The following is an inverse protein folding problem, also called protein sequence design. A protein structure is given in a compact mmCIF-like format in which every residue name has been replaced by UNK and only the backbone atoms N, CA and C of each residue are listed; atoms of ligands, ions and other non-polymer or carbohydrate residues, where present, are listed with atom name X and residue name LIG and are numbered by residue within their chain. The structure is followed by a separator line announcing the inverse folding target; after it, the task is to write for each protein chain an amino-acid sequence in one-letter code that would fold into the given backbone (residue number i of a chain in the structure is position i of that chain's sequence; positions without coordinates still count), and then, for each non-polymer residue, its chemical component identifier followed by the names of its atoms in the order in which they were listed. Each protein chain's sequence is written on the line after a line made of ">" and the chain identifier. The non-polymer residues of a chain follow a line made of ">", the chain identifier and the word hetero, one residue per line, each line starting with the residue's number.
data_IF_695053034848
#
_entry.id   IF_695053034848
#
_cell.length_a   1.000
_cell.length_b   1.000
_cell.length_c   1.000
_cell.angle_alpha   90.00
_cell.angle_beta   90.00
_cell.angle_gamma   90.00
#
_symmetry.space_group_name_H-M   'P 1'
#
loop_
_entity.id
_entity.type
_entity.pdbx_description
1 polymer ?
#
# COMPACT_ATOMS: atom_id res chain seq x y z
N UNK A 1 68.71 8.47 71.53
CA UNK A 1 67.88 7.31 71.30
C UNK A 1 66.46 7.65 70.36
N UNK A 2 66.32 7.35 69.18
CA UNK A 2 65.56 7.27 68.18
C UNK A 2 65.77 5.49 67.78
N UNK A 3 64.43 5.55 67.88
CA UNK A 3 63.53 4.55 66.81
C UNK A 3 62.98 5.00 65.36
N UNK A 4 63.07 4.68 64.23
CA UNK A 4 62.54 5.18 63.04
C UNK A 4 61.68 3.95 62.93
N UNK A 5 60.35 4.51 62.67
CA UNK A 5 59.16 3.46 61.82
C UNK A 5 59.01 4.27 60.02
N UNK A 6 59.49 3.34 59.93
CA UNK A 6 59.34 2.93 58.44
C UNK A 6 57.45 2.34 58.44
N UNK A 7 56.78 3.81 57.11
CA UNK A 7 55.66 3.42 56.77
C UNK A 7 55.51 2.25 55.68
N UNK A 8 54.84 1.67 55.96
CA UNK A 8 54.56 0.43 54.54
C UNK A 8 53.37 1.12 53.65
N UNK A 9 53.63 1.29 52.86
CA UNK A 9 52.45 2.09 51.63
C UNK A 9 51.98 0.67 51.39
N UNK A 10 50.14 0.48 51.49
CA UNK A 10 49.26 -0.41 51.45
C UNK A 10 48.87 0.15 50.13
N UNK A 11 49.44 -0.85 48.87
CA UNK A 11 48.67 -0.93 47.55
C UNK A 11 47.10 -1.25 47.67
N UNK A 12 46.09 -0.14 47.63
CA UNK A 12 44.90 -0.99 47.71
C UNK A 12 44.57 -1.22 46.28
N UNK A 13 44.56 -2.38 46.05
CA UNK A 13 43.99 -3.06 44.85
C UNK A 13 42.40 -3.47 44.66
N UNK A 14 41.78 -1.96 44.15
CA UNK A 14 40.53 -1.73 43.83
C UNK A 14 40.12 -3.58 43.18
N UNK A 15 39.28 -4.67 44.21
CA UNK A 15 38.43 -5.91 43.74
C UNK A 15 37.74 -5.16 42.87
N UNK A 16 37.46 -4.67 41.44
CA UNK A 16 35.72 -4.92 40.60
C UNK A 16 35.32 -6.26 40.97
N UNK A 17 33.94 -5.69 41.43
CA UNK A 17 33.34 -6.86 41.78
C UNK A 17 32.43 -7.67 40.72
N UNK A 18 33.05 -9.04 40.90
CA UNK A 18 32.80 -9.77 39.83
C UNK A 18 30.87 -9.32 39.41
N UNK A 19 29.94 -9.18 39.97
CA UNK A 19 28.59 -9.07 39.15
C UNK A 19 29.01 -7.74 38.34
N UNK A 20 29.72 -6.64 38.78
CA UNK A 20 30.16 -5.65 37.81
C UNK A 20 30.79 -5.82 36.80
N UNK A 21 31.51 -6.78 36.51
CA UNK A 21 32.27 -7.45 35.61
C UNK A 21 31.14 -7.79 34.46
N UNK A 22 30.35 -8.85 34.88
CA UNK A 22 29.59 -9.54 34.08
C UNK A 22 28.75 -8.71 33.72
N UNK A 23 28.05 -7.19 34.20
CA UNK A 23 27.35 -6.29 33.90
C UNK A 23 27.72 -5.56 32.69
N UNK A 24 28.76 -5.06 32.75
CA UNK A 24 29.98 -4.96 31.56
C UNK A 24 29.86 -5.48 30.42
N UNK A 25 30.13 -7.23 30.28
CA UNK A 25 30.53 -7.82 29.73
C UNK A 25 29.47 -7.39 28.98
N UNK A 26 27.88 -8.15 29.32
CA UNK A 26 26.84 -8.34 28.78
C UNK A 26 26.10 -6.89 27.82
N UNK A 27 26.41 -5.90 28.64
CA UNK A 27 26.08 -4.71 28.22
C UNK A 27 27.02 -4.21 26.87
N UNK A 28 28.36 -4.61 27.11
CA UNK A 28 28.91 -4.56 25.82
C UNK A 28 28.31 -5.61 24.57
N UNK A 29 28.59 -6.73 24.76
CA UNK A 29 28.06 -7.42 24.18
C UNK A 29 26.44 -7.47 23.12
N UNK A 30 25.73 -6.64 23.79
CA UNK A 30 24.41 -5.92 23.37
C UNK A 30 24.67 -5.03 22.51
N UNK A 31 25.43 -3.62 22.98
CA UNK A 31 25.85 -3.28 22.42
C UNK A 31 26.73 -2.94 21.04
N UNK A 32 27.71 -4.09 21.07
CA UNK A 32 28.17 -4.64 19.98
C UNK A 32 27.01 -5.40 18.92
N UNK A 33 26.13 -5.94 19.70
CA UNK A 33 24.93 -6.08 18.60
C UNK A 33 24.19 -5.44 17.94
N UNK A 34 23.67 -4.21 18.42
CA UNK A 34 23.07 -3.35 18.10
C UNK A 34 23.84 -2.28 16.60
N UNK A 35 25.24 -2.09 16.60
CA UNK A 35 25.84 -1.68 16.24
C UNK A 35 26.32 -2.88 15.06
N UNK A 36 26.51 -3.90 15.56
CA UNK A 36 26.78 -4.47 14.02
C UNK A 36 25.33 -4.83 13.47
N UNK A 37 24.11 -4.83 13.64
CA UNK A 37 22.78 -4.88 13.11
C UNK A 37 22.90 -3.37 12.01
N UNK A 38 23.07 -2.28 12.90
CA UNK A 38 22.88 -1.35 11.68
C UNK A 38 23.86 -1.12 10.79
N UNK A 39 25.32 -1.79 10.81
CA UNK A 39 26.14 -1.34 10.20
C UNK A 39 26.12 -2.59 8.91
N UNK A 40 25.34 -3.59 9.47
CA UNK A 40 24.93 -4.63 8.11
C UNK A 40 23.46 -4.09 7.42
N UNK A 41 22.57 -3.29 8.32
CA UNK A 41 21.62 -2.42 7.21
C UNK A 41 22.03 -1.63 6.02
N UNK A 42 22.98 -0.64 6.88
CA UNK A 42 23.45 0.66 5.80
C UNK A 42 24.60 -0.47 5.06
N UNK A 43 24.87 -1.34 5.30
CA UNK A 43 25.63 -2.26 3.95
C UNK A 43 24.90 -2.49 2.95
N UNK A 44 23.63 -3.56 3.81
CA UNK A 44 22.85 -3.69 2.73
C UNK A 44 21.81 -3.09 2.08
N UNK A 45 21.58 -1.82 2.33
CA UNK A 45 21.23 -0.81 1.70
C UNK A 45 21.84 -0.39 0.78
N UNK A 46 22.93 0.15 1.37
CA UNK A 46 24.18 0.62 -0.10
C UNK A 46 23.84 -0.74 -1.30
N UNK A 47 24.41 -1.71 -0.95
CA UNK A 47 24.58 -2.94 -1.95
C UNK A 47 23.58 -2.86 -2.92
N UNK A 48 21.97 -2.79 -2.24
CA UNK A 48 21.01 -2.79 -2.71
C UNK A 48 20.37 -1.76 -4.07
N UNK A 49 21.35 -0.24 -3.79
CA UNK A 49 21.08 0.40 -4.02
C UNK A 49 22.24 0.50 -5.71
N UNK A 50 23.54 0.14 -5.43
CA UNK A 50 24.37 -0.23 -6.54
C UNK A 50 23.76 -1.16 -7.26
N UNK A 51 23.00 -2.47 -6.98
CA UNK A 51 22.71 -3.38 -7.38
C UNK A 51 21.35 -2.98 -8.81
N UNK A 52 20.36 -1.55 -8.09
CA UNK A 52 19.63 -1.20 -9.00
C UNK A 52 19.70 -0.27 -9.43
N UNK A 53 21.17 0.34 -9.44
CA UNK A 53 21.86 1.57 -10.86
C UNK A 53 22.33 0.03 -12.04
N UNK A 54 22.91 -1.07 -10.98
CA UNK A 54 23.50 -1.41 -12.59
C UNK A 54 22.87 -2.02 -12.95
N UNK A 55 21.23 -2.61 -12.95
CA UNK A 55 20.43 -2.70 -13.24
C UNK A 55 19.58 -1.87 -14.26
N UNK A 56 19.88 -0.69 -13.92
CA UNK A 56 19.25 0.44 -14.73
C UNK A 56 19.95 0.65 -15.59
N UNK A 57 21.12 0.81 -15.36
CA UNK A 57 22.78 0.64 -16.82
C UNK A 57 22.08 -0.64 -17.53
N UNK A 58 22.31 -1.59 -17.13
CA UNK A 58 22.01 -3.03 -18.21
C UNK A 58 20.52 -3.06 -18.71
N UNK A 59 19.29 -2.08 -18.50
CA UNK A 59 18.25 -2.56 -19.32
C UNK A 59 18.63 -0.84 -20.19
N UNK A 60 19.34 -0.09 -19.83
CA UNK A 60 19.57 1.01 -20.79
C UNK A 60 20.46 0.34 -21.72
N UNK A 61 21.10 -0.24 -21.57
CA UNK A 61 22.13 -0.68 -22.83
C UNK A 61 21.49 -1.84 -23.57
N UNK A 62 20.36 -2.57 -22.76
CA UNK A 62 19.34 -3.30 -24.01
C UNK A 62 18.26 -2.85 -24.79
N UNK A 63 18.47 -1.59 -23.87
CA UNK A 63 17.45 -0.83 -24.83
C UNK A 63 17.51 0.34 -26.03
N UNK A 64 19.15 0.20 -26.13
CA UNK A 64 19.65 1.21 -26.74
C UNK A 64 20.96 0.72 -28.20
N UNK A 65 20.51 -0.37 -28.57
CA UNK A 65 21.12 -0.90 -29.80
C UNK A 65 20.17 -1.55 -30.97
N UNK A 66 20.58 -0.81 -32.45
CA UNK A 66 19.56 -1.27 -33.57
C UNK A 66 20.65 -2.18 -34.50
N UNK A 67 20.67 -3.65 -33.67
CA UNK A 67 21.30 -4.12 -34.21
C UNK A 67 20.38 -5.64 -35.25
N UNK A 68 20.36 -5.42 -36.55
CA UNK A 68 20.02 -6.23 -37.09
C UNK A 68 18.54 -7.70 -37.04
N UNK A 69 17.81 -6.65 -37.89
CA UNK A 69 16.91 -7.72 -38.76
C UNK A 69 17.31 -8.77 -39.20
N UNK A 70 16.75 -10.01 -38.44
CA UNK A 70 16.31 -11.02 -38.74
C UNK A 70 16.00 -12.12 -37.56
N UNK A 71 15.40 -12.05 -36.41
CA UNK A 71 15.01 -13.05 -35.56
C UNK A 71 13.38 -12.78 -35.26
N UNK A 72 12.65 -13.60 -36.35
CA UNK A 72 11.36 -13.45 -35.92
C UNK A 72 11.36 -13.97 -34.23
N UNK A 73 10.98 -13.06 -33.80
CA UNK A 73 10.73 -13.42 -32.11
C UNK A 73 9.38 -13.55 -32.49
N UNK A 74 9.13 -14.68 -31.72
CA UNK A 74 7.98 -14.80 -31.61
C UNK A 74 6.83 -13.86 -31.11
N UNK A 75 6.08 -13.71 -31.68
CA UNK A 75 5.04 -13.09 -31.51
C UNK A 75 4.33 -12.68 -30.14
N UNK A 76 4.75 -11.67 -29.50
CA UNK A 76 4.78 -11.14 -28.01
C UNK A 76 2.99 -10.84 -27.90
N UNK A 77 1.74 -12.10 -27.73
CA UNK A 77 0.92 -11.79 -27.38
C UNK A 77 0.43 -10.49 -27.14
N UNK A 78 -0.26 -9.55 -27.91
CA UNK A 78 -0.48 -8.26 -27.55
C UNK A 78 -1.44 -8.16 -26.09
N UNK A 79 -0.72 -7.83 -24.93
CA UNK A 79 -1.26 -8.02 -23.69
C UNK A 79 -2.76 -7.17 -23.92
N UNK A 80 -3.77 -7.96 -23.53
CA UNK A 80 -4.91 -7.11 -23.28
C UNK A 80 -4.71 -5.71 -22.80
N UNK A 81 -5.47 -5.10 -22.85
CA UNK A 81 -5.55 -3.67 -22.46
C UNK A 81 -6.96 -3.55 -21.99
N UNK A 82 -6.47 -3.09 -20.44
CA UNK A 82 -7.44 -2.78 -19.06
C UNK A 82 -8.26 -1.37 -19.18
N UNK A 83 -8.77 -1.05 -18.75
CA UNK A 83 -9.19 0.26 -18.12
C UNK A 83 -8.38 0.36 -16.27
N UNK A 84 -9.00 -0.06 -16.01
CA UNK A 84 -8.28 -0.48 -14.05
C UNK A 84 -8.45 -2.28 -13.66
N UNK A 85 -7.78 -2.17 -12.94
CA UNK A 85 -7.36 -2.79 -11.95
C UNK A 85 -8.18 -2.27 -10.34
N UNK A 86 -8.72 -2.89 -9.46
CA UNK A 86 -8.94 -2.57 -8.60
C UNK A 86 -8.90 -3.68 -7.16
N UNK A 87 -7.79 -3.04 -6.96
CA UNK A 87 -7.17 -3.81 -5.47
C UNK A 87 -7.83 -3.51 -4.18
N UNK A 88 -8.87 -4.41 -3.58
CA UNK A 88 -9.96 -4.44 -2.36
C UNK A 88 -8.73 -5.32 -1.42
N UNK A 89 -8.18 -4.05 -0.64
CA UNK A 89 -7.10 -4.40 0.94
C UNK A 89 -8.29 -4.87 1.59
N UNK A 90 -7.91 -6.56 2.29
CA UNK A 90 -8.60 -7.05 2.84
C UNK A 90 -7.87 -7.61 4.16
N UNK A 91 -8.30 -8.38 5.00
CA UNK A 91 -7.40 -9.17 6.30
C UNK A 91 -7.69 -10.63 6.67
N UNK A 92 -7.11 -11.67 6.70
CA UNK A 92 -7.91 -12.83 7.71
C UNK A 92 -9.10 -12.91 7.71
N UNK A 93 -9.46 -12.32 8.69
CA UNK A 93 -11.00 -12.03 9.60
C UNK A 93 -11.87 -11.10 9.22
N UNK A 94 -11.84 -10.53 7.72
CA UNK A 94 -12.50 -9.88 7.32
C UNK A 94 -13.58 -10.63 6.23
N UNK A 95 -13.93 -11.61 6.66
CA UNK A 95 -14.60 -12.73 5.37
C UNK A 95 -15.93 -12.28 5.62
N UNK A 96 -16.64 -11.62 7.07
CA UNK A 96 -17.91 -10.92 7.04
C UNK A 96 -17.65 -9.80 5.55
N UNK A 97 -17.09 -8.77 6.32
CA UNK A 97 -16.90 -7.65 4.98
C UNK A 97 -16.44 -8.10 3.47
N UNK A 98 -15.63 -9.15 3.15
CA UNK A 98 -16.03 -9.22 1.74
C UNK A 98 -16.96 -10.27 1.58
N UNK A 99 -17.85 -10.80 2.22
CA UNK A 99 -19.15 -11.31 1.85
C UNK A 99 -19.87 -10.33 1.15
N UNK A 100 -19.94 -9.08 2.32
CA UNK A 100 -20.72 -7.92 1.97
C UNK A 100 -20.25 -7.43 0.36
N UNK A 101 -19.57 -7.25 0.57
CA UNK A 101 -18.70 -6.66 -0.84
C UNK A 101 -19.11 -7.34 -2.05
N UNK A 102 -19.09 -8.37 -2.18
CA UNK A 102 -19.50 -9.32 -3.10
C UNK A 102 -20.98 -9.30 -3.18
N UNK A 103 -22.07 -9.09 -2.10
CA UNK A 103 -23.60 -9.15 -1.96
C UNK A 103 -23.76 -7.52 -2.83
N UNK A 104 -23.06 -6.34 -2.59
CA UNK A 104 -23.34 -5.53 -3.14
C UNK A 104 -22.64 -4.91 -4.43
N UNK A 105 -21.62 -3.98 -4.43
CA UNK A 105 -21.21 -4.01 -5.85
C UNK A 105 -19.50 -4.45 -6.92
N UNK A 106 -19.28 -5.56 -5.79
CA UNK A 106 -18.90 -6.54 -6.59
C UNK A 106 -19.57 -7.50 -6.90
N UNK A 107 -19.45 -7.02 -8.74
CA UNK A 107 -19.94 -8.75 -9.28
C UNK A 107 -19.26 -9.70 -9.37
N UNK A 108 -19.85 -10.69 -9.68
CA UNK A 108 -19.53 -12.29 -9.26
C UNK A 108 -19.98 -13.31 -9.86
N UNK A 109 -19.03 -13.87 -10.29
CA UNK A 109 -19.16 -15.50 -11.05
C UNK A 109 -19.45 -14.92 -12.39
N UNK A 110 -20.33 -14.90 -13.96
CA UNK A 110 -19.86 -14.46 -15.02
C UNK A 110 -20.31 -12.97 -15.44
N UNK A 111 -20.78 -12.33 -14.30
CA UNK A 111 -21.09 -11.07 -14.66
C UNK A 111 -19.64 -10.34 -14.33
N UNK A 112 -18.61 -11.01 -13.16
CA UNK A 112 -17.62 -10.80 -13.28
C UNK A 112 -16.82 -10.94 -14.66
N UNK A 113 -16.82 -11.82 -15.08
CA UNK A 113 -15.91 -12.16 -16.45
C UNK A 113 -16.03 -11.19 -17.39
N UNK A 114 -17.41 -11.07 -17.91
CA UNK A 114 -17.90 -9.96 -18.45
C UNK A 114 -17.09 -8.78 -18.72
N UNK A 115 -17.68 -8.31 -17.28
CA UNK A 115 -17.03 -7.22 -16.64
C UNK A 115 -15.42 -6.77 -17.25
N UNK A 116 -14.88 -7.95 -16.68
CA UNK A 116 -13.45 -7.78 -17.16
C UNK A 116 -12.71 -7.77 -18.64
N UNK A 117 -13.86 -8.55 -19.66
CA UNK A 117 -14.09 -8.65 -21.13
C UNK A 117 -14.38 -7.69 -21.55
N UNK A 118 -15.68 -7.01 -20.95
CA UNK A 118 -16.16 -5.99 -22.35
C UNK A 118 -15.89 -4.63 -21.15
N UNK A 119 -15.56 -4.37 -20.30
CA UNK A 119 -15.30 -3.00 -19.95
C UNK A 119 -13.99 -2.93 -19.53
N UNK A 120 -12.72 -4.02 -19.65
CA UNK A 120 -11.96 -3.98 -19.30
C UNK A 120 -11.64 -3.35 -17.63
N UNK A 121 -12.20 -3.57 -16.67
CA UNK A 121 -12.60 -3.65 -15.41
C UNK A 121 -12.35 -4.77 -14.56
N UNK A 122 -10.84 -4.89 -14.00
CA UNK A 122 -10.39 -6.27 -12.46
C UNK A 122 -11.00 -5.51 -11.72
N UNK A 123 -11.34 -7.03 -10.49
CA UNK A 123 -11.51 -6.50 -9.43
C UNK A 123 -11.26 -7.78 -8.83
N UNK A 124 -10.21 -7.78 -7.17
CA UNK A 124 -9.92 -8.69 -6.49
C UNK A 124 -9.90 -8.10 -5.15
N UNK A 125 -10.02 -9.10 -4.14
CA UNK A 125 -9.52 -9.31 -3.09
C UNK A 125 -8.02 -9.32 -3.11
N UNK A 126 -7.28 -8.45 -2.41
CA UNK A 126 -5.86 -8.01 -2.21
C UNK A 126 -5.55 -9.08 -0.62
N UNK A 127 -4.44 -9.87 -0.63
CA UNK A 127 -4.22 -10.22 0.90
C UNK A 127 -2.71 -11.06 0.74
N UNK A 128 -2.12 -10.73 1.58
CA UNK A 128 -0.71 -12.02 1.52
C UNK A 128 -0.65 -12.81 2.00
N UNK A 129 0.39 -13.50 2.46
CA UNK A 129 0.24 -14.93 3.30
C UNK A 129 0.33 -14.72 4.83
N UNK A 130 -0.01 -15.66 5.95
CA UNK A 130 0.08 -15.59 6.84
C UNK A 130 1.42 -15.94 7.73
N UNK A 131 2.41 -15.60 9.30
CA UNK A 131 3.74 -16.04 9.17
C UNK A 131 3.89 -17.16 9.42
N UNK A 132 2.47 -18.17 9.43
CA UNK A 132 3.06 -19.61 9.44
C UNK A 132 2.40 -19.90 7.95
N UNK A 133 3.21 -20.07 6.94
CA UNK A 133 2.93 -20.44 5.49
C UNK A 133 2.41 -21.45 5.41
N UNK A 134 1.19 -21.83 4.49
CA UNK A 134 0.34 -23.08 4.68
C UNK A 134 -0.33 -23.43 5.90
N UNK A 135 -0.95 -22.52 6.60
CA UNK A 135 -1.17 -22.28 7.82
C UNK A 135 -2.89 -22.15 7.89
N UNK A 136 -3.83 -22.17 9.13
CA UNK A 136 -5.33 -22.25 9.33
C UNK A 136 -5.51 -21.57 8.20
N UNK A 137 -5.05 -19.71 8.61
CA UNK A 137 -5.57 -18.41 7.79
C UNK A 137 -5.23 -18.77 6.27
N UNK A 138 -4.31 -19.01 5.76
CA UNK A 138 -4.23 -19.22 4.36
C UNK A 138 -4.84 -20.49 4.11
N UNK A 139 -5.49 -22.03 4.54
CA UNK A 139 -6.11 -22.59 4.09
C UNK A 139 -7.37 -21.96 3.90
N UNK A 140 -8.04 -21.18 4.79
CA UNK A 140 -8.88 -20.66 4.83
C UNK A 140 -9.63 -19.75 3.96
N UNK A 141 -8.34 -18.68 3.19
CA UNK A 141 -8.63 -18.04 1.94
C UNK A 141 -8.32 -18.93 0.59
N UNK A 142 -7.23 -19.89 1.08
CA UNK A 142 -7.49 -20.57 -0.17
C UNK A 142 -9.00 -21.80 -0.64
N UNK A 143 -9.13 -22.25 0.14
CA UNK A 143 -11.02 -22.21 0.26
C UNK A 143 -11.60 -21.50 -0.40
N UNK A 144 -12.00 -20.14 0.24
CA UNK A 144 -12.62 -19.25 -0.25
C UNK A 144 -12.02 -18.69 -1.19
N UNK A 145 -11.06 -18.72 -2.27
CA UNK A 145 -10.93 -18.51 -3.52
C UNK A 145 -11.37 -19.22 -3.84
N UNK A 146 -11.17 -20.87 -3.95
CA UNK A 146 -11.78 -21.91 -5.24
C UNK A 146 -12.97 -21.96 -4.91
N UNK A 147 -13.64 -21.18 -4.16
CA UNK A 147 -14.76 -21.17 -4.08
C UNK A 147 -15.65 -19.86 -5.02
N UNK A 148 -14.88 -18.29 -4.99
CA UNK A 148 -15.14 -16.99 -5.72
C UNK A 148 -14.56 -17.32 -6.78
N UNK A 149 -12.98 -17.32 -6.14
CA UNK A 149 -11.96 -16.81 -7.70
C UNK A 149 -11.49 -15.23 -7.66
N UNK A 150 -11.83 -15.07 -6.62
CA UNK A 150 -11.85 -13.42 -6.22
C UNK A 150 -10.58 -12.61 -5.75
N UNK A 151 -9.74 -13.31 -5.34
CA UNK A 151 -8.32 -13.35 -4.64
C UNK A 151 -7.37 -12.77 -5.96
N UNK A 152 -6.38 -11.76 -5.29
CA UNK A 152 -4.85 -11.50 -5.86
C UNK A 152 -3.90 -11.86 -4.62
N UNK A 153 -3.49 -12.82 -4.79
CA UNK A 153 -2.43 -13.39 -3.49
C UNK A 153 -1.24 -12.99 -3.98
N UNK A 154 -0.54 -11.60 -2.80
CA UNK A 154 0.56 -11.23 -2.91
C UNK A 154 2.06 -12.08 -2.53
N UNK A 155 3.13 -12.03 -2.76
CA UNK A 155 4.26 -12.60 -2.17
C UNK A 155 4.50 -11.55 -0.88
N UNK A 156 3.68 -11.04 0.35
CA UNK A 156 3.92 -10.54 1.15
C UNK A 156 3.10 -11.26 2.38
N UNK A 157 3.84 -11.54 3.58
CA UNK A 157 3.78 -11.42 5.08
C UNK A 157 2.76 -10.84 5.64
N UNK A 158 1.25 -11.25 6.16
CA UNK A 158 0.61 -9.85 6.47
C UNK A 158 0.74 -9.86 7.75
N UNK A 159 0.84 -8.55 8.34
CA UNK A 159 1.30 -8.10 9.97
C UNK A 159 0.88 -6.48 10.02
N UNK A 160 0.61 -6.11 11.48
CA UNK A 160 -0.11 -4.77 11.42
C UNK A 160 0.44 -3.86 10.94
N UNK A 161 1.46 -3.68 10.98
CA UNK A 161 2.31 -2.42 10.54
C UNK A 161 2.74 -2.64 8.81
N UNK A 162 2.52 -4.00 8.33
CA UNK A 162 2.68 -4.00 6.98
C UNK A 162 1.91 -3.80 6.11
N UNK A 163 0.62 -2.42 5.90
CA UNK A 163 0.30 -2.25 5.13
C UNK A 163 0.96 -1.29 4.25
N UNK A 164 1.48 -0.76 4.25
CA UNK A 164 2.13 0.10 3.03
C UNK A 164 3.06 -0.77 2.31
N UNK A 165 3.90 -1.89 3.07
CA UNK A 165 4.78 -3.17 2.29
C UNK A 165 3.35 -3.75 1.18
N UNK A 166 2.50 -4.28 1.80
CA UNK A 166 1.21 -4.68 1.37
C UNK A 166 0.71 -4.03 0.15
N UNK A 167 0.70 -2.89 0.28
CA UNK A 167 0.05 -1.69 -0.95
C UNK A 167 0.55 -1.55 -2.20
N UNK A 168 2.50 -1.42 -1.48
CA UNK A 168 3.63 -1.22 -2.28
C UNK A 168 3.48 -2.45 -3.45
N UNK A 169 3.84 -3.85 -2.54
CA UNK A 169 3.65 -5.29 -3.69
C UNK A 169 2.27 -5.46 -4.05
N UNK A 170 1.00 -4.85 -3.70
CA UNK A 170 -0.17 -4.69 -4.58
C UNK A 170 0.14 -4.11 -6.20
N UNK A 171 0.77 -2.68 -6.07
CA UNK A 171 0.86 -2.29 -7.54
C UNK A 171 1.59 -2.97 -8.36
N UNK A 172 2.80 -3.32 -7.41
CA UNK A 172 4.12 -3.91 -8.55
C UNK A 172 3.46 -5.15 -9.03
N UNK A 173 2.42 -6.04 -8.46
CA UNK A 173 1.82 -7.40 -8.78
C UNK A 173 0.58 -6.80 -9.97
N UNK A 174 0.31 -6.12 -9.41
CA UNK A 174 -1.08 -5.77 -10.43
C UNK A 174 -0.47 -5.17 -11.77
N UNK A 175 0.38 -4.35 -11.81
CA UNK A 175 1.28 -3.71 -13.26
C UNK A 175 2.27 -5.07 -14.07
N UNK A 176 2.86 -5.94 -13.16
CA UNK A 176 2.80 -7.47 -13.65
C UNK A 176 2.05 -7.81 -14.49
N UNK A 177 1.13 -8.26 -13.61
CA UNK A 177 0.01 -9.27 -14.38
C UNK A 177 -0.61 -8.83 -15.42
N UNK A 178 -1.26 -7.44 -15.30
CA UNK A 178 -2.61 -6.44 -16.34
C UNK A 178 -1.98 -5.42 -16.59
N UNK A 179 -2.05 -5.17 -18.31
CA UNK A 179 -1.60 -3.76 -18.58
C UNK A 179 -3.07 -2.89 -18.61
N UNK A 180 -3.00 -2.22 -17.45
CA UNK A 180 -4.28 -1.18 -17.29
C UNK A 180 -3.91 0.48 -17.17
N UNK A 181 -4.86 1.06 -17.45
CA UNK A 181 -4.80 2.74 -17.88
C UNK A 181 -4.18 3.34 -16.02
N UNK A 182 -5.00 2.55 -15.36
CA UNK A 182 -5.14 2.71 -13.56
C UNK A 182 -5.08 1.97 -13.00
N UNK A 183 -4.58 2.08 -11.61
CA UNK A 183 -4.78 0.53 -10.64
C UNK A 183 -5.25 1.55 -9.45
N UNK A 184 -6.49 1.21 -8.89
CA UNK A 184 -7.19 1.45 -7.90
C UNK A 184 -7.19 0.66 -6.57
N UNK A 185 -6.67 1.36 -5.50
CA UNK A 185 -6.76 1.00 -4.18
C UNK A 185 -7.90 0.64 -3.67
N UNK A 186 -8.72 0.25 -3.35
CA UNK A 186 -9.82 0.55 -2.06
C UNK A 186 -9.66 -0.24 -0.48
N UNK A 187 -10.51 0.10 0.09
CA UNK A 187 -9.99 -0.77 1.59
C UNK A 187 -11.61 -1.54 1.55
N UNK A 188 -11.52 -2.84 2.26
CA UNK A 188 -13.07 -3.54 2.41
C UNK A 188 -14.31 -3.00 2.74
N UNK A 189 -14.09 -1.84 3.41
CA UNK A 189 -15.07 -1.14 4.14
C UNK A 189 -15.28 -0.42 3.70
N UNK A 190 -15.36 -0.02 2.45
CA UNK A 190 -15.60 1.44 1.56
C UNK A 190 -16.41 0.75 0.18
N UNK A 191 -17.60 1.60 0.15
CA UNK A 191 -18.64 1.55 -0.77
C UNK A 191 -18.29 2.55 -1.99
N UNK A 192 -18.51 1.34 -3.21
CA UNK A 192 -18.13 2.26 -4.75
C UNK A 192 -19.12 2.16 -5.48
N UNK A 193 -19.33 2.89 -6.49
CA UNK A 193 -20.06 3.23 -7.65
C UNK A 193 -18.74 3.32 -8.60
N UNK A 194 -18.66 1.39 -9.25
CA UNK A 194 -17.75 0.99 -10.12
C UNK A 194 -17.85 1.80 -11.65
N UNK A 195 -19.23 1.80 -12.35
CA UNK A 195 -19.42 2.85 -13.19
C UNK A 195 -19.03 4.65 -13.12
N UNK A 196 -19.44 5.10 -12.19
CA UNK A 196 -18.98 6.26 -11.89
C UNK A 196 -17.45 6.21 -11.54
N UNK A 197 -16.76 5.30 -11.08
CA UNK A 197 -15.48 5.20 -10.76
C UNK A 197 -14.42 5.03 -12.44
N UNK A 198 -15.42 4.38 -13.19
CA UNK A 198 -14.83 4.16 -14.71
C UNK A 198 -14.86 5.24 -15.63
N UNK A 199 -15.68 5.82 -15.41
CA UNK A 199 -16.09 7.29 -16.12
C UNK A 199 -15.17 8.65 -15.30
N UNK A 200 -14.85 8.59 -13.89
CA UNK A 200 -13.84 9.22 -13.41
C UNK A 200 -12.68 9.06 -14.05
N UNK A 201 -12.12 7.87 -14.02
CA UNK A 201 -10.57 7.55 -14.44
C UNK A 201 -10.74 7.74 -16.44
N UNK A 202 -11.65 7.47 -16.88
CA UNK A 202 -11.14 7.38 -18.57
C UNK A 202 -11.12 8.79 -18.51
N UNK A 203 -11.49 9.41 -18.12
CA UNK A 203 -11.78 10.89 -18.50
C UNK A 203 -9.92 11.78 -18.39
N UNK A 204 -9.24 11.02 -17.87
CA UNK A 204 -7.68 10.67 -17.26
C UNK A 204 -6.99 10.78 -18.06
N UNK A 205 -6.93 9.68 -18.82
CA UNK A 205 -6.73 7.97 -19.59
C UNK A 205 -5.39 8.62 -20.49
N UNK A 206 -5.25 9.52 -21.02
CA UNK A 206 -4.34 10.11 -21.70
C UNK A 206 -3.20 11.26 -21.03
N UNK A 207 -3.91 11.42 -19.85
CA UNK A 207 -2.52 11.96 -18.97
C UNK A 207 -1.60 11.23 -18.10
N UNK A 208 -0.60 11.87 -18.10
CA UNK A 208 0.41 11.33 -17.66
C UNK A 208 0.48 11.05 -16.31
N UNK A 209 1.14 10.54 -15.41
CA UNK A 209 1.74 10.43 -14.09
C UNK A 209 0.51 10.94 -12.58
N UNK A 210 -0.78 10.53 -13.23
CA UNK A 210 -2.37 10.88 -12.55
C UNK A 210 -2.31 9.98 -11.26
N UNK A 211 -2.30 10.93 -10.20
CA UNK A 211 -2.91 10.56 -9.19
C UNK A 211 -3.85 11.12 -8.40
N UNK A 212 -5.19 10.20 -8.17
CA UNK A 212 -6.58 10.64 -8.12
C UNK A 212 -7.04 10.16 -6.73
N UNK A 213 -7.81 11.36 -6.19
CA UNK A 213 -8.41 10.42 -4.84
C UNK A 213 -9.07 11.56 -3.87
N UNK A 214 -9.56 11.65 -2.78
CA UNK A 214 -9.85 12.56 -1.87
C UNK A 214 -8.37 13.59 -1.27
N UNK A 215 -7.67 14.30 -1.97
CA UNK A 215 -6.73 14.84 -1.53
C UNK A 215 -6.66 15.35 -0.33
N UNK A 216 -5.45 15.08 1.00
CA UNK A 216 -5.32 15.86 2.13
C UNK A 216 -4.04 16.03 2.21
N UNK A 217 -3.74 16.87 3.45
CA UNK A 217 -2.33 17.22 4.12
C UNK A 217 -3.06 17.40 5.33
N UNK A 218 -2.26 17.38 6.38
CA UNK A 218 -2.47 17.55 7.85
C UNK A 218 -1.62 17.49 8.75
N UNK A 219 -1.90 17.59 10.10
CA UNK A 219 -0.07 17.71 11.01
C UNK A 219 -0.04 16.22 11.20
N UNK A 220 1.38 15.84 11.29
CA UNK A 220 2.37 14.77 11.51
C UNK A 220 1.60 14.17 12.97
N UNK A 221 1.35 13.13 12.88
CA UNK A 221 1.02 12.36 14.23
C UNK A 221 1.77 12.16 14.76
N UNK A 222 2.94 12.75 15.39
CA UNK A 222 3.72 12.77 16.24
C UNK A 222 3.81 11.96 18.11
N UNK A 223 2.35 12.34 18.59
CA UNK A 223 2.34 11.77 19.63
C UNK A 223 1.81 10.30 19.47
N UNK A 224 3.18 9.53 20.74
CA UNK A 224 2.77 7.98 20.80
C UNK A 224 1.43 7.92 21.73
N UNK A 225 0.93 6.74 21.53
CA UNK A 225 -0.71 6.07 21.50
C UNK A 225 -1.94 6.36 20.70
N UNK A 226 -1.56 7.63 19.79
CA UNK A 226 -3.34 8.04 19.19
C UNK A 226 -3.08 7.42 17.91
N UNK A 227 -4.45 6.98 17.51
CA UNK A 227 -4.44 6.35 16.26
C UNK A 227 -3.91 6.93 14.91
N UNK A 228 -2.81 6.10 14.22
CA UNK A 228 -2.19 6.29 13.00
C UNK A 228 -0.75 7.58 13.49
N UNK A 229 -0.05 7.19 14.59
CA UNK A 229 1.35 7.47 15.50
C UNK A 229 2.09 7.72 14.14
N UNK A 230 2.85 8.04 13.96
CA UNK A 230 3.92 8.30 13.00
C UNK A 230 4.91 8.03 13.77
N UNK A 231 6.43 7.28 13.90
CA UNK A 231 7.30 6.93 14.76
C UNK A 231 8.47 7.63 13.98
N UNK A 232 8.30 7.90 12.50
CA UNK A 232 9.25 8.66 12.00
C UNK A 232 8.93 10.29 11.98
N UNK A 233 8.13 10.73 12.51
CA UNK A 233 7.87 12.21 12.33
C UNK A 233 8.85 13.48 12.03
N UNK A 234 10.12 13.00 12.57
CA UNK A 234 11.19 14.18 12.47
C UNK A 234 11.56 14.01 11.43
N UNK A 235 11.29 13.32 10.06
CA UNK A 235 11.21 13.38 8.87
C UNK A 235 10.52 14.30 7.98
N UNK A 236 9.37 14.84 8.45
CA UNK A 236 8.71 15.87 7.85
C UNK A 236 8.82 17.25 8.60
N UNK A 237 10.10 17.58 9.47
CA UNK A 237 10.69 19.30 9.65
C UNK A 237 10.46 19.02 11.19
N UNK A 238 10.66 20.17 11.29
CA UNK A 238 10.39 20.76 13.40
C UNK A 238 9.35 21.38 12.84
N UNK A 239 9.17 22.61 12.42
CA UNK A 239 7.69 23.36 12.67
C UNK A 239 6.99 23.67 11.79
N UNK A 240 5.81 23.39 11.81
CA UNK A 240 4.50 23.24 11.44
C UNK A 240 4.20 21.89 10.50
N UNK A 241 5.03 20.87 11.20
CA UNK A 241 5.09 19.56 10.60
C UNK A 241 3.73 18.77 9.86
N UNK A 242 3.60 19.31 8.62
CA UNK A 242 2.26 18.77 8.08
C UNK A 242 2.65 17.65 7.18
N UNK A 243 2.43 16.54 7.27
CA UNK A 243 2.22 16.16 5.54
C UNK A 243 2.16 16.18 4.52
N UNK A 244 2.88 15.92 3.33
CA UNK A 244 2.59 15.73 1.68
C UNK A 244 1.16 16.08 1.58
N UNK A 245 0.91 16.55 0.24
CA UNK A 245 -0.28 16.28 -0.18
C UNK A 245 -0.59 14.75 -0.81
N UNK A 246 -1.32 14.31 -0.26
CA UNK A 246 -1.34 12.76 -0.91
C UNK A 246 -3.00 12.11 -0.33
N UNK A 247 -3.68 11.23 -1.09
CA UNK A 247 -4.89 11.23 -1.07
C UNK A 247 -4.92 10.50 0.08
N UNK A 248 -7.02 10.32 0.77
CA UNK A 248 -6.97 9.20 1.83
C UNK A 248 -6.72 7.84 1.65
N UNK A 249 -6.38 7.18 2.46
CA UNK A 249 -6.63 5.97 2.18
C UNK A 249 -7.55 4.68 1.94
N UNK A 250 -8.87 5.35 2.35
CA UNK A 250 -10.04 4.42 2.04
C UNK A 250 -9.80 4.23 0.36
N UNK A 251 -9.94 4.91 -0.26
CA UNK A 251 -9.75 4.71 -1.79
C UNK A 251 -8.93 5.73 -2.87
N UNK A 252 -8.00 5.80 -3.61
CA UNK A 252 -7.40 6.30 -4.31
C UNK A 252 -7.29 5.54 -5.95
N UNK A 253 -6.83 6.04 -6.74
CA UNK A 253 -6.30 5.88 -8.30
C UNK A 253 -4.94 6.44 -8.83
N UNK A 254 -3.98 5.15 -9.43
CA UNK A 254 -2.84 5.72 -10.00
C UNK A 254 -2.76 5.32 -11.28
N UNK A 255 -1.89 6.31 -12.27
CA UNK A 255 -1.72 5.83 -13.43
C UNK A 255 -0.63 4.56 -13.65
N UNK A 256 -1.10 4.34 -15.24
CA UNK A 256 0.03 3.08 -15.05
C UNK A 256 1.71 3.49 -14.96
N UNK A 257 1.86 4.40 -15.32
CA UNK A 257 3.58 5.12 -15.24
C UNK A 257 3.92 5.26 -14.20
N UNK A 258 3.00 5.68 -12.93
CA UNK A 258 2.91 5.76 -11.52
C UNK A 258 3.47 4.13 -10.90
N UNK A 259 2.64 3.69 -11.13
CA UNK A 259 2.30 2.04 -10.68
C UNK A 259 3.98 1.05 -11.28
N UNK A 260 3.95 1.43 -12.18
CA UNK A 260 5.79 1.40 -13.32
C UNK A 260 6.55 1.57 -12.54
N UNK A 261 6.57 3.08 -11.77
CA UNK A 261 7.51 3.46 -11.10
C UNK A 261 7.65 2.89 -10.08
N UNK A 262 6.82 2.93 -9.37
CA UNK A 262 6.72 2.14 -8.01
C UNK A 262 7.62 0.74 -7.97
N UNK A 263 7.27 -0.23 -9.04
CA UNK A 263 7.64 -1.49 -9.50
C UNK A 263 8.97 -1.78 -9.59
N UNK A 264 9.64 -0.71 -10.69
CA UNK A 264 11.15 -0.32 -10.87
C UNK A 264 11.37 0.42 -9.60
N UNK A 265 11.34 0.60 -8.88
CA UNK A 265 11.97 1.51 -7.89
C UNK A 265 11.14 1.01 -6.51
N UNK A 266 10.97 -0.24 -5.93
CA UNK A 266 10.57 -0.80 -4.98
C UNK A 266 11.58 -1.27 -3.86
N UNK A 267 12.80 -1.67 -4.21
CA UNK A 267 13.64 -1.35 -3.18
C UNK A 267 14.05 -0.14 -2.49
N UNK A 268 14.20 0.92 -2.83
CA UNK A 268 14.31 2.08 -2.27
C UNK A 268 13.58 3.23 -2.01
N UNK A 269 11.84 2.76 -2.03
CA UNK A 269 10.67 3.55 -1.79
C UNK A 269 10.35 3.70 -0.41
N UNK A 270 10.34 4.37 0.43
CA UNK A 270 10.53 4.64 1.79
C UNK A 270 8.93 3.74 2.36
N UNK A 271 8.80 3.33 3.82
CA UNK A 271 7.51 2.81 3.97
C UNK A 271 7.36 3.47 5.61
N UNK A 272 6.43 4.50 5.38
CA UNK A 272 6.00 5.41 6.79
C UNK A 272 5.10 4.59 7.20
N UNK A 273 4.72 4.36 8.85
CA UNK A 273 3.81 3.56 9.27
C UNK A 273 2.18 3.61 8.79
N UNK A 274 1.64 4.53 8.07
CA UNK A 274 0.44 5.03 7.59
C UNK A 274 0.98 4.88 6.04
N UNK A 275 0.38 4.29 5.51
CA UNK A 275 0.11 3.57 4.04
C UNK A 275 -0.61 4.54 2.96
N UNK A 276 -1.16 5.39 3.04
CA UNK A 276 -1.39 6.40 2.32
C UNK A 276 -0.14 7.66 2.39
N UNK A 277 0.26 7.86 3.33
CA UNK A 277 1.55 8.47 3.41
C UNK A 277 2.73 8.15 2.74
N UNK A 278 3.44 6.78 3.10
CA UNK A 278 3.69 5.97 1.92
C UNK A 278 3.89 6.43 0.86
N UNK A 279 2.57 5.95 0.00
CA UNK A 279 2.21 5.82 -1.43
C UNK A 279 2.83 7.72 -1.78
N UNK A 280 2.04 8.81 -0.79
CA UNK A 280 2.26 10.17 -1.52
C UNK A 280 3.55 10.39 -1.23
N UNK A 281 4.14 9.86 -0.10
CA UNK A 281 6.06 10.61 -0.30
C UNK A 281 6.85 9.47 -1.58
N UNK A 282 6.21 8.82 -2.48
CA UNK A 282 7.33 8.09 -3.34
C UNK A 282 7.01 9.18 -4.51
N UNK A 283 5.97 9.73 -4.49
CA UNK A 283 5.68 11.07 -5.37
C UNK A 283 6.25 12.35 -5.16
N UNK A 284 6.86 12.85 -4.34
CA UNK A 284 7.17 13.87 -3.94
C UNK A 284 8.42 14.74 -5.16
N UNK A 285 9.21 13.80 -5.84
CA UNK A 285 10.12 13.94 -6.70
C UNK A 285 9.46 14.45 -7.96
N UNK A 286 8.34 13.38 -7.77
CA UNK A 286 8.35 13.33 -9.58
C UNK A 286 6.97 15.09 -10.28
N UNK A 287 6.67 14.75 -11.21
CA UNK A 287 6.11 16.01 -11.63
C UNK A 287 4.47 15.31 -12.01
N UNK A 288 3.72 15.07 -10.69
CA UNK A 288 2.57 14.44 -10.99
C UNK A 288 1.73 15.34 -10.66
N UNK A 289 0.32 14.86 -11.52
CA UNK A 289 -0.80 15.63 -11.71
C UNK A 289 -1.90 14.88 -10.42
N UNK A 290 -2.02 15.60 -9.09
CA UNK A 290 -2.81 15.62 -8.01
C UNK A 290 -4.33 16.05 -7.98
N UNK A 291 -5.01 15.34 -8.29
CA UNK A 291 -6.42 15.06 -8.73
C UNK A 291 -7.11 14.98 -7.84
N UNK A 292 -8.20 16.08 -6.99
CA UNK A 292 -8.59 16.15 -5.99
C UNK A 292 -10.28 16.34 -6.43
N UNK A 293 -10.84 14.62 -6.25
CA UNK A 293 -12.28 14.22 -6.61
C UNK A 293 -13.03 14.12 -5.05
N UNK A 294 -13.34 15.32 -4.88
CA UNK A 294 -14.10 15.14 -3.95
C UNK A 294 -15.25 13.89 -3.24
N UNK A 295 -15.89 13.48 -4.93
CA UNK A 295 -16.60 12.39 -4.51
C UNK A 295 -15.84 10.73 -4.41
N UNK A 296 -15.34 10.91 -4.54
CA UNK A 296 -14.24 9.87 -3.65
C UNK A 296 -13.99 9.35 -2.52
N UNK A 297 -14.49 10.71 -1.19
CA UNK A 297 -15.06 10.49 0.04
C UNK A 297 -16.23 11.21 0.88
N UNK A 298 -17.08 10.70 -0.17
CA UNK A 298 -18.64 11.43 0.20
C UNK A 298 -19.11 10.61 1.38
N UNK A 299 -19.55 11.06 2.58
CA UNK A 299 -20.53 10.66 4.03
C UNK A 299 -21.22 9.93 3.59
N UNK A 300 -21.64 8.90 4.38
CA UNK A 300 -22.67 7.76 3.91
C UNK A 300 -23.98 8.62 3.90
N UNK A 301 -24.05 9.33 5.06
CA UNK A 301 -25.01 10.35 5.43
C UNK A 301 -25.50 11.46 3.89
N UNK A 302 -24.63 11.65 3.32
CA UNK A 302 -25.57 12.63 2.40
C UNK A 302 -24.90 12.26 0.98
N UNK A 303 -24.97 10.51 0.64
CA UNK A 303 -24.31 10.20 -1.05
C UNK A 303 -25.37 9.92 -1.51
N UNK A 304 -27.00 9.48 -0.58
CA UNK A 304 -28.53 9.59 -1.48
C UNK A 304 -28.99 10.97 -1.89
N UNK A 305 -28.77 12.27 -1.09
CA UNK A 305 -28.69 13.18 -1.85
C UNK A 305 -28.08 14.00 -2.83
N UNK A 306 -27.23 13.70 -2.63
CA UNK A 306 -25.26 14.24 -3.76
C UNK A 306 -26.01 13.28 -5.37
N UNK A 307 -26.49 12.10 -4.91
CA UNK A 307 -27.24 11.21 -6.44
C UNK A 307 -28.32 11.67 -6.83
N UNK A 308 -29.42 11.91 -5.92
CA UNK A 308 -30.37 12.73 -6.36
C UNK A 308 -30.13 14.19 -7.06
N UNK A 309 -29.14 14.72 -6.78
CA UNK A 309 -28.89 16.44 -7.56
C UNK A 309 -27.95 16.03 -8.08
N UNK A 310 -28.13 14.60 -9.23
CA UNK A 310 -27.38 14.15 -10.44
C UNK A 310 -25.60 14.46 -9.79
N UNK A 311 -24.55 14.65 -8.30
CA UNK A 311 -23.57 14.20 -8.28
C UNK A 311 -23.26 13.25 -7.80
N UNK A 312 -23.44 11.66 -8.71
CA UNK A 312 -23.22 10.19 -7.89
C UNK A 312 -21.84 10.81 -7.45
N UNK A 313 -21.95 9.65 -6.11
CA UNK A 313 -20.42 9.58 -5.30
C UNK A 313 -20.25 9.07 -6.34
N UNK A 314 -18.52 8.67 -6.49
CA UNK A 314 -17.73 7.67 -6.63
C UNK A 314 -17.67 6.40 -5.40
N UNK A 315 -16.87 6.74 -4.25
CA UNK A 315 -17.03 6.20 -3.20
C UNK A 315 -17.33 6.68 -1.79
N UNK A 316 -18.24 6.40 -0.89
CA UNK A 316 -18.87 6.66 -0.11
C UNK A 316 -18.59 5.74 1.60
N UNK A 317 -18.01 6.50 2.58
CA UNK A 317 -17.61 5.49 3.96
C UNK A 317 -17.87 7.05 5.09
N UNK A 318 -17.54 6.55 6.16
CA UNK A 318 -17.74 7.50 7.14
C UNK A 318 -16.25 7.75 7.90
N UNK A 319 -16.48 8.98 8.06
CA UNK A 319 -14.80 9.82 8.49
C UNK A 319 -14.61 9.54 9.86
N UNK A 320 -15.52 9.26 10.75
CA UNK A 320 -15.23 8.88 12.45
C UNK A 320 -14.38 7.28 12.38
N UNK A 321 -14.91 6.21 11.55
CA UNK A 321 -14.44 4.87 11.39
C UNK A 321 -13.28 4.66 10.13
N UNK A 322 -13.12 5.53 9.77
CA UNK A 322 -12.06 5.62 8.08
C UNK A 322 -12.93 4.42 7.54
N UNK A 323 -13.89 4.09 7.37
CA UNK A 323 -14.78 3.20 6.57
C UNK A 323 -16.19 3.00 6.92
N UNK A 324 -16.75 2.38 6.46
CA UNK A 324 -18.23 2.57 6.83
C UNK A 324 -18.56 1.80 8.37
N UNK A 325 -18.56 2.63 9.29
CA UNK A 325 -18.74 1.86 10.66
C UNK A 325 -19.68 0.41 10.22
N UNK A 326 -19.59 -0.36 11.39
CA UNK A 326 -19.80 -1.81 10.98
C UNK A 326 -20.16 -2.10 9.71
N UNK A 327 -19.34 -2.06 8.74
CA UNK A 327 -19.78 -2.61 7.47
C UNK A 327 -20.14 -3.67 6.69
N UNK A 328 -19.55 -4.85 7.59
CA UNK A 328 -20.51 -5.53 7.15
C UNK A 328 -22.05 -5.68 7.25
N UNK A 329 -22.53 -5.75 8.19
CA UNK A 329 -24.14 -5.16 8.25
C UNK A 329 -24.58 -4.15 7.79
N UNK A 330 -24.08 -2.14 7.46
CA UNK A 330 -24.35 -2.08 7.03
C UNK A 330 -24.23 -1.48 5.26
N UNK A 331 -23.01 -2.08 4.76
CA UNK A 331 -23.24 -2.12 3.65
C UNK A 331 -24.31 -2.12 2.49
N UNK A 332 -25.05 -2.89 2.58
CA UNK A 332 -26.03 -3.02 2.19
C UNK A 332 -27.23 -2.03 2.06
N UNK A 333 -27.33 -1.52 3.13
CA UNK A 333 -28.07 -0.08 3.15
C UNK A 333 -27.28 1.43 2.96
N UNK A 334 -26.08 1.50 2.55
CA UNK A 334 -25.64 2.46 1.78
C UNK A 334 -25.74 1.75 0.69
N UNK A 335 -25.06 0.94 -0.36
CA UNK A 335 -25.53 0.53 -1.30
C UNK A 335 -27.26 1.01 -2.14
N UNK A 336 -27.67 0.18 -0.96
CA UNK A 336 -29.21 0.74 -1.68
C UNK A 336 -29.89 2.23 -1.69
N UNK A 337 -29.42 2.76 -1.14
CA UNK A 337 -29.03 4.27 -1.20
C UNK A 337 -28.41 5.21 -2.06
N UNK A 338 -26.69 4.61 -2.15
CA UNK A 338 -26.03 5.29 -2.77
C UNK A 338 -25.42 4.38 -3.65
N UNK A 339 -25.78 3.86 -4.11
CA UNK A 339 -25.87 2.61 -5.39
C UNK A 339 -26.04 3.08 -6.70
N UNK A 340 -25.18 3.27 -7.37
CA UNK A 340 -25.69 3.41 -9.19
C UNK A 340 -26.72 2.20 -9.40
N UNK A 341 -27.64 2.89 -10.41
CA UNK A 341 -28.08 1.68 -10.46
C UNK A 341 -27.26 0.21 -11.62
N UNK A 342 -28.02 -0.57 -11.26
CA UNK A 342 -27.35 -2.18 -11.71
C UNK A 342 -27.01 -1.99 -13.62
N UNK A 343 -28.12 -1.38 -14.15
CA UNK A 343 -27.47 -1.00 -15.74
C UNK A 343 -26.60 0.12 -16.11
N UNK A 344 -26.44 0.91 -15.18
CA UNK A 344 -25.17 1.95 -15.45
C UNK A 344 -24.02 1.79 -15.94
N UNK A 345 -23.24 0.42 -15.17
CA UNK A 345 -21.87 -0.06 -15.17
C UNK A 345 -22.08 -0.82 -16.94
N UNK A 346 -22.80 -1.45 -17.26
CA UNK A 346 -22.88 -1.72 -18.64
C UNK A 346 -23.41 -0.86 -19.97
N UNK A 347 -24.21 0.38 -19.39
CA UNK A 347 -24.28 1.96 -20.35
C UNK A 347 -23.40 2.14 -20.30
N UNK A 348 -22.60 2.33 -19.52
CA UNK A 348 -21.30 3.26 -19.87
C UNK A 348 -20.22 3.04 -21.02
N UNK A 349 -19.50 3.64 -21.38
CA UNK A 349 -18.23 3.67 -22.45
C UNK A 349 -17.40 4.25 -21.74
N UNK A 350 -15.95 3.98 -21.81
CA UNK A 350 -14.83 4.26 -21.15
C UNK A 350 -13.72 4.39 -21.99
#
# INVERSE_FOLDING_TARGET
>A
MSWKNRGTESTSRHSVSRKLTIFLCVGCFFAGMLFTDRTLDKTISNLEMELAAARAVQDSLVGGSPVSQNLKMPELAKKRKYLMVVGINTAFSSRKRRDSVRATWMLQGDKRKKLEEEKGIIIRFVIGHSTTSGGILDRAIEAEDKKHGDFLRLEHVEGYLELSAKTKTFFITAVTLWDADFYVKVDDDVHVNIATLGGTLARHRLKPRVYIGCMKSGPVLAQKGVRYHEPEYWKFGEQGNKYFRHATGQIYAISKDLATYISINQHILHKYANEDVSLGSWFIGLDVEHIDDRRLCCGTTDCEWKAQAGNMCVASFDWSCSGICNSADRIKEVHRRCGEGEDSLWAADF
#
